data_IF_915009648819
#
_entry.id   IF_915009648819
#
_cell.length_a   1.000
_cell.length_b   1.000
_cell.length_c   1.000
_cell.angle_alpha   90.00
_cell.angle_beta   90.00
_cell.angle_gamma   90.00
#
_symmetry.space_group_name_H-M   'P 1'
#
loop_
_entity.id
_entity.type
_entity.pdbx_description
1 polymer ?
#
# COMPACT_ATOMS: atom_id res chain seq x y z
N UNK A 1 -36.79 10.93 -46.47
CA UNK A 1 -37.12 9.51 -45.65
C UNK A 1 -35.72 8.48 -46.22
N UNK A 2 -34.72 8.59 -45.51
CA UNK A 2 -33.71 7.28 -46.13
C UNK A 2 -32.46 7.27 -44.86
N UNK A 3 -32.84 7.45 -43.44
CA UNK A 3 -31.31 7.25 -42.70
C UNK A 3 -31.69 6.48 -41.14
N UNK A 4 -32.46 5.72 -41.48
CA UNK A 4 -33.19 4.89 -40.43
C UNK A 4 -32.40 3.12 -40.17
N UNK A 5 -32.25 3.00 -40.72
CA UNK A 5 -31.80 1.36 -41.18
C UNK A 5 -30.04 0.67 -40.96
N UNK A 6 -29.51 1.23 -40.02
CA UNK A 6 -27.95 0.79 -40.49
C UNK A 6 -27.67 0.49 -38.47
N UNK A 7 -28.29 0.72 -37.90
CA UNK A 7 -28.39 0.59 -36.52
C UNK A 7 -28.34 -1.00 -35.74
N UNK A 8 -29.08 -1.62 -36.71
CA UNK A 8 -29.63 -2.71 -35.77
C UNK A 8 -28.76 -3.75 -36.24
N UNK A 9 -27.47 -4.13 -37.32
CA UNK A 9 -26.88 -5.33 -37.98
C UNK A 9 -25.66 -5.26 -37.03
N UNK A 10 -25.10 -4.76 -36.47
CA UNK A 10 -23.88 -4.74 -35.43
C UNK A 10 -24.11 -5.48 -34.04
N UNK A 11 -25.34 -5.07 -33.73
CA UNK A 11 -25.65 -6.19 -32.40
C UNK A 11 -25.44 -7.35 -32.62
N UNK A 12 -25.68 -7.85 -33.21
CA UNK A 12 -26.14 -9.80 -33.72
C UNK A 12 -24.76 -10.34 -34.05
N UNK A 13 -23.37 -9.62 -34.03
CA UNK A 13 -22.34 -10.51 -33.88
C UNK A 13 -21.56 -10.73 -32.76
N UNK A 14 -22.28 -11.14 -31.84
CA UNK A 14 -21.08 -11.33 -30.39
C UNK A 14 -22.05 -12.68 -29.82
N UNK A 15 -22.31 -13.18 -30.56
CA UNK A 15 -23.48 -14.38 -30.41
C UNK A 15 -22.48 -16.15 -30.35
N UNK A 16 -21.57 -15.73 -29.93
CA UNK A 16 -20.44 -16.43 -29.91
C UNK A 16 -20.41 -16.78 -28.32
N UNK A 17 -21.03 -17.40 -27.85
CA UNK A 17 -21.38 -18.08 -26.11
C UNK A 17 -19.84 -19.11 -26.13
N UNK A 18 -18.88 -18.20 -25.84
CA UNK A 18 -17.98 -18.79 -24.82
C UNK A 18 -18.63 -18.74 -23.55
N UNK A 19 -18.83 -20.49 -23.42
CA UNK A 19 -19.46 -21.07 -22.28
C UNK A 19 -18.22 -19.89 -21.18
N UNK A 20 -19.11 -19.33 -20.10
CA UNK A 20 -18.18 -18.98 -19.30
C UNK A 20 -18.14 -19.96 -18.09
N UNK A 21 -17.07 -20.42 -18.27
CA UNK A 21 -16.54 -21.78 -17.24
C UNK A 21 -16.62 -20.82 -15.61
N UNK A 22 -17.73 -21.04 -15.62
CA UNK A 22 -17.70 -20.63 -13.64
C UNK A 22 -17.19 -21.07 -12.42
N UNK A 23 -16.84 -22.39 -12.82
CA UNK A 23 -16.21 -23.26 -12.40
C UNK A 23 -14.53 -22.68 -11.80
N UNK A 24 -13.68 -22.62 -13.28
CA UNK A 24 -12.64 -21.94 -13.65
C UNK A 24 -12.12 -20.06 -13.17
N UNK A 25 -13.91 -19.53 -13.23
CA UNK A 25 -13.52 -18.69 -12.74
C UNK A 25 -13.29 -18.64 -11.33
N UNK A 26 -14.62 -19.29 -10.74
CA UNK A 26 -14.49 -19.37 -9.18
C UNK A 26 -12.69 -19.59 -8.79
N UNK A 27 -12.33 -20.51 -9.20
CA UNK A 27 -10.82 -21.56 -8.99
C UNK A 27 -10.11 -19.65 -9.10
N UNK A 28 -9.90 -18.94 -10.23
CA UNK A 28 -9.31 -17.92 -10.24
C UNK A 28 -9.91 -16.64 -9.33
N UNK A 29 -10.51 -16.45 -8.53
CA UNK A 29 -11.29 -15.63 -8.38
C UNK A 29 -10.78 -15.83 -6.62
N UNK A 30 -10.52 -17.00 -6.55
CA UNK A 30 -10.05 -17.59 -5.33
C UNK A 30 -7.99 -17.28 -5.04
N UNK A 31 -7.95 -17.93 -5.74
CA UNK A 31 -6.25 -17.24 -6.13
C UNK A 31 -5.93 -15.96 -6.22
N UNK A 32 -6.86 -15.38 -6.76
CA UNK A 32 -6.30 -13.94 -6.57
C UNK A 32 -6.91 -13.31 -5.13
N UNK A 33 -7.39 -13.86 -4.63
CA UNK A 33 -8.48 -13.11 -3.28
C UNK A 33 -7.59 -13.96 -2.24
N UNK A 34 -6.15 -15.00 -2.14
CA UNK A 34 -4.88 -15.07 -1.79
C UNK A 34 -4.25 -14.64 -1.56
N UNK A 35 -4.05 -14.30 -3.02
CA UNK A 35 -2.65 -13.61 -3.38
C UNK A 35 -3.09 -11.88 -3.05
N UNK A 36 -3.95 -11.71 -3.21
CA UNK A 36 -4.62 -10.11 -2.55
C UNK A 36 -4.28 -10.09 -1.12
N UNK A 37 -4.91 -10.96 -0.36
CA UNK A 37 -4.99 -11.51 1.21
C UNK A 37 -3.28 -11.65 1.67
N UNK A 38 -2.30 -12.21 1.33
CA UNK A 38 -0.50 -12.19 1.59
C UNK A 38 0.14 -11.20 1.04
N UNK A 39 -0.34 -10.16 -0.05
CA UNK A 39 0.13 -9.00 -0.29
C UNK A 39 -0.45 -7.90 1.13
N UNK A 40 -1.47 -7.83 1.77
CA UNK A 40 -2.05 -7.04 3.05
C UNK A 40 -1.32 -7.41 4.05
N UNK A 41 -1.15 -8.84 4.02
CA UNK A 41 -0.22 -9.05 5.16
C UNK A 41 0.76 -8.68 5.36
N UNK A 42 1.57 -8.52 4.48
CA UNK A 42 2.97 -8.13 3.86
C UNK A 42 2.97 -6.70 3.88
N UNK A 43 2.23 -6.25 3.60
CA UNK A 43 2.11 -4.76 3.65
C UNK A 43 2.27 -4.37 5.35
N UNK A 44 1.42 -4.76 5.74
CA UNK A 44 0.80 -4.42 7.67
C UNK A 44 2.34 -5.11 8.21
N UNK A 45 2.82 -6.19 7.94
CA UNK A 45 4.14 -6.50 8.62
C UNK A 45 5.32 -5.82 8.57
N UNK A 46 5.44 -5.08 7.26
CA UNK A 46 6.28 -4.02 7.23
C UNK A 46 6.09 -2.40 7.59
N UNK A 47 4.78 -2.51 7.46
CA UNK A 47 4.34 -0.81 8.04
C UNK A 47 4.81 -1.21 9.80
N UNK A 48 3.47 -2.03 10.39
CA UNK A 48 4.06 -2.77 12.04
C UNK A 48 6.04 -2.99 12.30
N UNK A 49 6.54 -3.43 11.61
CA UNK A 49 8.12 -3.53 12.17
C UNK A 49 8.91 -2.24 11.86
N UNK A 50 8.49 -1.66 11.53
CA UNK A 50 9.07 0.08 11.56
C UNK A 50 8.61 0.62 12.18
N UNK A 51 6.71 0.32 12.60
CA UNK A 51 6.56 1.09 13.80
C UNK A 51 6.94 0.79 15.48
N UNK A 52 7.24 -0.67 14.91
CA UNK A 52 8.14 -0.93 16.46
C UNK A 52 9.23 -1.10 16.72
N UNK A 53 10.48 -0.06 15.52
CA UNK A 53 11.55 -0.01 15.68
C UNK A 53 12.39 0.69 17.27
N UNK A 54 11.24 0.86 17.73
CA UNK A 54 11.37 1.95 18.80
C UNK A 54 12.00 1.13 20.56
N UNK A 55 11.58 -0.17 20.42
CA UNK A 55 11.43 -0.20 22.09
C UNK A 55 11.71 -2.01 22.38
N UNK A 56 12.40 -2.86 22.61
CA UNK A 56 12.73 -3.76 23.32
C UNK A 56 12.57 -5.41 23.13
N UNK A 57 12.64 -6.22 22.92
CA UNK A 57 12.90 -7.43 22.51
C UNK A 57 10.98 -8.41 22.78
N UNK A 58 10.39 -7.87 23.29
CA UNK A 58 8.53 -8.06 23.72
C UNK A 58 8.42 -8.45 21.71
N UNK A 59 8.97 -7.12 20.88
CA UNK A 59 8.67 -6.72 19.73
C UNK A 59 8.74 -8.00 18.92
N UNK A 60 9.60 -8.25 18.85
CA UNK A 60 10.05 -9.45 17.50
C UNK A 60 8.45 -10.53 18.30
N UNK A 61 8.58 -10.89 19.44
CA UNK A 61 7.32 -11.48 19.68
C UNK A 61 5.76 -11.23 19.53
N UNK A 62 5.95 -9.77 19.30
CA UNK A 62 4.51 -9.44 18.73
C UNK A 62 4.54 -9.75 17.18
N UNK A 63 5.46 -9.50 16.82
CA UNK A 63 5.52 -9.83 15.41
C UNK A 63 5.27 -11.18 14.49
N UNK A 64 5.67 -11.85 15.54
CA UNK A 64 5.53 -13.21 15.19
C UNK A 64 4.51 -14.01 15.95
N UNK A 65 3.45 -13.08 16.69
CA UNK A 65 2.48 -13.48 17.21
C UNK A 65 1.29 -13.17 16.06
N UNK A 66 1.75 -11.81 15.24
CA UNK A 66 0.98 -11.27 14.36
C UNK A 66 1.38 -12.30 12.63
N UNK A 67 1.88 -13.41 12.95
CA UNK A 67 2.62 -13.89 11.35
C UNK A 67 3.28 -13.21 10.56
N UNK A 68 4.38 -12.40 11.24
CA UNK A 68 5.15 -11.41 10.31
C UNK A 68 5.97 -12.56 9.94
N UNK A 69 6.55 -13.59 10.41
CA UNK A 69 8.01 -14.19 10.02
C UNK A 69 8.18 -14.47 8.84
N UNK A 70 7.37 -14.61 7.98
CA UNK A 70 7.38 -15.43 6.82
C UNK A 70 6.68 -14.71 5.22
N UNK A 71 6.08 -13.80 5.41
CA UNK A 71 4.88 -13.00 4.58
C UNK A 71 6.07 -12.84 3.37
N UNK A 72 7.10 -12.84 3.58
CA UNK A 72 7.62 -12.40 1.62
C UNK A 72 7.82 -14.07 1.22
N UNK A 73 7.91 -14.82 2.04
CA UNK A 73 7.88 -16.35 1.16
C UNK A 73 6.83 -17.08 1.33
N UNK A 74 5.66 -16.78 1.70
CA UNK A 74 4.41 -16.90 1.94
C UNK A 74 3.64 -16.12 0.73
N UNK A 75 4.08 -15.05 0.47
CA UNK A 75 3.75 -14.07 -1.07
C UNK A 75 4.45 -14.79 -2.15
N UNK A 76 5.67 -15.41 -2.41
CA UNK A 76 6.11 -16.44 -3.21
C UNK A 76 5.10 -17.41 -3.34
N UNK A 77 4.88 -18.17 -2.46
CA UNK A 77 4.20 -19.67 -2.53
C UNK A 77 2.68 -19.19 -3.37
N UNK A 78 2.35 -18.15 -2.83
CA UNK A 78 0.87 -18.14 -3.83
C UNK A 78 0.78 -17.21 -5.06
N UNK A 79 2.37 -17.21 -5.79
CA UNK A 79 3.28 -16.87 -6.97
C UNK A 79 2.67 -15.58 -7.14
N UNK A 80 2.16 -14.50 -6.14
CA UNK A 80 2.52 -13.32 -6.39
C UNK A 80 4.08 -12.95 -6.71
N UNK A 81 4.19 -12.44 -8.28
CA UNK A 81 5.74 -11.55 -8.55
C UNK A 81 6.57 -11.24 -7.73
N UNK A 82 7.85 -10.75 -8.05
CA UNK A 82 8.64 -10.14 -7.20
C UNK A 82 8.70 -8.56 -7.39
N UNK A 83 8.13 -8.05 -8.63
CA UNK A 83 7.61 -6.89 -8.61
C UNK A 83 6.54 -6.41 -7.87
N UNK A 84 5.41 -7.43 -7.45
CA UNK A 84 4.12 -6.99 -6.61
C UNK A 84 4.54 -7.10 -5.69
N UNK A 85 5.67 -8.20 -5.14
CA UNK A 85 5.99 -8.12 -3.61
C UNK A 85 6.83 -6.68 -3.42
N UNK A 86 7.34 -6.42 -4.13
CA UNK A 86 8.47 -5.20 -3.99
C UNK A 86 7.44 -3.71 -4.14
N UNK A 87 6.61 -3.86 -4.38
CA UNK A 87 6.03 -2.52 -4.77
C UNK A 87 4.94 -2.20 -3.39
N UNK A 88 4.79 -3.39 -3.00
CA UNK A 88 3.86 -3.68 -1.45
C UNK A 88 5.15 -3.54 -0.32
N UNK A 89 6.16 -3.47 -0.52
CA UNK A 89 7.06 -3.21 0.13
C UNK A 89 7.22 -2.02 0.22
N UNK A 90 7.35 -1.28 -0.86
CA UNK A 90 7.64 -0.15 -0.95
C UNK A 90 6.32 1.23 -0.49
N UNK A 91 5.47 0.45 -0.80
CA UNK A 91 3.63 1.02 -0.67
C UNK A 91 4.04 1.08 1.08
N UNK A 92 4.19 -0.09 1.65
CA UNK A 92 4.24 -0.11 3.28
C UNK A 92 5.71 0.87 3.64
N UNK A 93 6.19 1.33 3.28
CA UNK A 93 7.91 2.11 3.72
C UNK A 93 7.14 3.25 3.45
N UNK A 94 6.26 3.91 2.34
CA UNK A 94 6.46 5.47 2.09
C UNK A 94 5.18 5.59 3.38
N UNK A 95 4.19 4.67 3.32
CA UNK A 95 3.55 4.57 4.78
C UNK A 95 4.24 4.75 6.28
N UNK A 96 5.25 4.26 6.50
CA UNK A 96 6.01 4.19 7.69
C UNK A 96 7.01 5.80 7.45
N UNK A 97 7.11 6.12 6.62
CA UNK A 97 8.17 7.49 6.15
C UNK A 97 7.05 8.92 6.31
N UNK A 98 5.96 8.65 6.00
CA UNK A 98 5.33 9.76 6.41
C UNK A 98 4.77 9.75 7.71
N UNK A 99 4.68 8.71 8.58
CA UNK A 99 4.49 8.99 9.43
C UNK A 99 5.38 9.24 10.66
N UNK A 100 6.57 9.07 10.35
CA UNK A 100 7.65 9.43 10.90
C UNK A 100 7.76 10.83 10.79
N UNK A 101 7.71 11.64 9.08
CA UNK A 101 7.52 12.80 8.96
C UNK A 101 6.46 13.79 9.73
N UNK A 102 5.47 13.43 9.95
CA UNK A 102 4.39 13.92 11.06
C UNK A 102 4.79 13.87 12.74
N UNK A 103 5.15 12.53 12.74
CA UNK A 103 6.07 12.83 14.25
C UNK A 103 7.11 13.88 14.42
N UNK A 104 8.03 13.74 13.70
CA UNK A 104 9.09 15.25 13.50
C UNK A 104 8.57 16.43 13.60
N UNK A 105 7.21 17.00 12.68
CA UNK A 105 6.84 17.84 12.54
C UNK A 105 5.83 18.32 14.22
N UNK A 106 6.02 17.44 14.38
CA UNK A 106 5.32 17.43 16.37
C UNK A 106 6.55 17.76 16.78
N UNK A 107 7.36 16.62 16.60
CA UNK A 107 8.81 16.82 18.23
C UNK A 107 9.35 18.69 17.58
N UNK A 108 9.22 19.39 16.10
CA UNK A 108 9.17 20.19 15.88
C UNK A 108 8.91 21.60 16.79
N UNK A 109 7.57 21.48 17.04
CA UNK A 109 6.76 22.39 18.12
C UNK A 109 6.62 22.02 19.39
N UNK A 110 7.80 21.23 20.16
CA UNK A 110 8.13 20.68 21.18
C UNK A 110 9.47 20.95 21.59
N UNK A 111 10.41 21.95 20.25
CA UNK A 111 11.75 22.27 20.89
C UNK A 111 13.14 21.31 20.50
N UNK A 112 12.55 20.01 19.92
CA UNK A 112 13.90 18.94 19.46
C UNK A 112 13.98 19.21 17.63
N UNK A 113 14.62 20.48 17.53
CA UNK A 113 14.96 21.20 16.01
C UNK A 113 16.13 20.68 15.61
N UNK A 114 16.89 19.32 15.86
CA UNK A 114 17.85 18.56 15.20
C UNK A 114 17.03 17.77 14.21
N UNK A 115 16.14 18.17 13.17
CA UNK A 115 16.44 18.18 11.68
C UNK A 115 15.93 16.75 11.66
N UNK A 116 14.43 17.40 11.17
CA UNK A 116 13.27 16.51 9.90
C UNK A 116 13.97 16.21 8.72
N UNK A 117 15.38 16.68 8.11
CA UNK A 117 15.84 16.09 6.63
C UNK A 117 16.14 15.17 6.57
N UNK A 118 16.64 14.05 7.70
CA UNK A 118 16.79 12.81 7.40
C UNK A 118 15.77 11.95 6.88
N UNK A 119 14.32 12.13 7.81
CA UNK A 119 12.95 11.81 7.30
C UNK A 119 13.05 12.18 6.04
N UNK A 120 12.83 13.40 5.54
CA UNK A 120 12.53 13.96 4.75
C UNK A 120 13.48 13.44 3.02
N UNK A 121 14.29 13.10 3.17
CA UNK A 121 15.82 12.88 2.21
C UNK A 121 15.25 11.29 2.20
N UNK A 122 14.76 10.07 3.62
CA UNK A 122 14.08 9.16 3.20
C UNK A 122 12.77 8.91 2.38
N UNK A 123 12.10 9.96 2.43
CA UNK A 123 10.81 9.67 2.08
C UNK A 123 10.75 10.42 0.29
N UNK A 124 11.82 10.76 0.48
CA UNK A 124 12.26 11.28 -1.54
C UNK A 124 12.96 10.33 -1.82
N UNK A 125 13.95 9.48 -1.48
CA UNK A 125 14.39 8.17 -1.82
C UNK A 125 13.25 6.97 -2.35
N UNK A 126 12.54 7.19 -1.19
CA UNK A 126 11.56 6.34 -1.63
C UNK A 126 9.93 6.71 -2.67
N UNK A 127 10.64 7.70 -3.24
CA UNK A 127 9.56 8.40 -4.08
C UNK A 127 8.47 9.10 -4.11
N UNK A 128 8.39 9.55 -2.71
CA UNK A 128 7.28 10.72 -1.89
C UNK A 128 7.45 11.84 -2.80
N UNK A 129 6.64 12.74 -3.06
CA UNK A 129 6.43 13.69 -3.70
C UNK A 129 6.51 14.86 -2.85
N UNK A 130 6.86 16.68 -3.17
CA UNK A 130 6.96 17.00 -2.22
C UNK A 130 5.40 17.54 -1.56
N UNK A 131 4.43 17.61 -2.28
CA UNK A 131 3.51 17.72 -2.52
C UNK A 131 2.23 16.45 -0.94
N UNK A 132 2.89 15.06 -1.07
CA UNK A 132 2.41 14.12 -0.08
C UNK A 132 3.37 14.88 1.14
N UNK A 133 4.75 15.51 1.20
CA UNK A 133 5.53 15.53 2.11
C UNK A 133 4.67 16.61 2.87
N UNK A 134 4.39 17.88 2.19
CA UNK A 134 3.85 18.98 2.42
C UNK A 134 2.17 19.26 2.86
N UNK A 135 1.57 17.95 2.63
CA UNK A 135 0.34 17.83 3.10
C UNK A 135 0.43 17.56 4.55
N UNK A 136 1.67 16.75 4.92
CA UNK A 136 1.55 15.88 6.16
C UNK A 136 2.08 16.58 6.98
N UNK A 137 3.11 17.53 6.89
CA UNK A 137 3.38 18.57 7.44
C UNK A 137 2.88 19.67 7.64
N UNK A 138 1.95 20.07 6.47
CA UNK A 138 0.91 21.36 6.91
C UNK A 138 -0.14 20.88 7.62
N UNK A 139 -0.31 20.00 7.61
CA UNK A 139 -1.84 19.47 8.65
C UNK A 139 -1.24 19.81 9.89
N UNK A 140 0.10 19.87 10.16
CA UNK A 140 0.14 20.81 11.47
C UNK A 140 0.62 22.14 11.95
N UNK A 141 0.95 22.55 10.77
CA UNK A 141 0.81 23.96 10.56
C UNK A 141 -0.15 24.72 10.58
N UNK A 142 -1.41 24.39 10.57
CA UNK A 142 -2.86 24.76 10.45
C UNK A 142 -2.91 24.54 12.40
N UNK A 143 -2.94 23.50 13.19
CA UNK A 143 -3.14 23.62 14.76
C UNK A 143 -2.05 24.51 15.23
N UNK A 144 -1.11 24.86 15.09
CA UNK A 144 0.15 25.58 15.50
C UNK A 144 -0.38 27.05 15.69
N UNK A 145 -0.96 27.34 15.16
CA UNK A 145 -1.55 28.90 14.81
C UNK A 145 -2.85 28.95 14.66
N UNK A 146 -3.33 28.49 15.57
CA UNK A 146 -5.04 28.26 16.49
C UNK A 146 -5.15 28.22 17.49
N UNK A 147 -3.74 28.54 18.52
CA UNK A 147 -4.48 28.13 19.74
C UNK A 147 -4.18 29.50 20.87
#
# INVERSE_FOLDING_TARGET
MKKLLLAATLLLSVSSTAAVDWDKLEITMEEAATQAAVLTDLHFCVTMSHGVSYTSNSDAGILKALGCEDKVQEARDVKNTEEEINNTIIRALKVVSLNEIEKCGSAVITGEVDSCSSQIEEAKDLGLTEEDIREELGLIGRFAIGS
#
